data_IF_631360470856
#
_entry.id   IF_631360470856
#
_cell.length_a   1.000
_cell.length_b   1.000
_cell.length_c   1.000
_cell.angle_alpha   90.00
_cell.angle_beta   90.00
_cell.angle_gamma   90.00
#
_symmetry.space_group_name_H-M   'P 1'
#
loop_
_entity.id
_entity.type
_entity.pdbx_description
1 polymer ?
#
# COMPACT_ATOMS: atom_id res chain seq x y z
N UNK A 1 -5.90 -2.83 -2.26
CA UNK A 1 -4.37 -3.39 -2.92
C UNK A 1 -4.90 -5.36 -3.22
N UNK A 2 -5.47 -6.21 -2.72
CA UNK A 2 -5.83 -7.53 -3.22
C UNK A 2 -6.42 -7.52 -4.62
N UNK A 3 -8.04 -7.07 -4.59
CA UNK A 3 -8.20 -6.63 -5.83
C UNK A 3 -7.47 -6.11 -7.06
N UNK A 4 -6.04 -6.01 -7.13
CA UNK A 4 -5.29 -5.36 -8.51
C UNK A 4 -4.54 -6.47 -8.23
N UNK A 5 -4.05 -7.17 -6.96
CA UNK A 5 -3.29 -8.19 -7.30
C UNK A 5 -3.73 -9.41 -7.63
N UNK A 6 -5.02 -9.70 -7.98
CA UNK A 6 -5.87 -10.45 -8.39
C UNK A 6 -5.81 -10.22 -9.82
N UNK A 7 -6.23 -8.90 -10.34
CA UNK A 7 -6.56 -8.95 -11.54
C UNK A 7 -4.86 -8.46 -12.33
N UNK A 8 -3.71 -8.73 -12.06
CA UNK A 8 -2.31 -9.20 -12.11
C UNK A 8 -1.97 -10.59 -12.57
N UNK A 9 -3.19 -10.83 -12.09
CA UNK A 9 -3.10 -13.17 -12.72
C UNK A 9 -2.99 -13.85 -11.08
N UNK A 10 -3.05 -13.05 -9.72
CA UNK A 10 -2.91 -13.96 -8.84
C UNK A 10 -4.39 -14.55 -8.43
N UNK A 11 -4.44 -15.94 -8.79
CA UNK A 11 -5.73 -16.50 -8.32
C UNK A 11 -6.63 -16.18 -7.11
N UNK A 12 -7.81 -15.98 -6.89
CA UNK A 12 -8.28 -15.87 -5.82
C UNK A 12 -8.33 -17.23 -5.06
N UNK A 13 -8.27 -18.05 -5.76
CA UNK A 13 -8.07 -19.69 -5.12
C UNK A 13 -6.78 -19.50 -4.33
N UNK A 14 -5.49 -19.15 -5.00
CA UNK A 14 -4.58 -18.96 -4.26
C UNK A 14 -4.38 -18.36 -3.12
N UNK A 15 -4.96 -16.93 -3.12
CA UNK A 15 -5.13 -16.10 -2.25
C UNK A 15 -6.12 -16.79 -1.01
N UNK A 16 -6.91 -17.67 -1.31
CA UNK A 16 -8.21 -18.24 -0.35
C UNK A 16 -6.72 -19.05 0.32
N UNK A 17 -6.04 -20.38 -0.15
CA UNK A 17 -5.34 -20.93 -0.48
C UNK A 17 -4.07 -20.54 1.10
N UNK A 18 -3.50 -19.19 0.62
CA UNK A 18 -2.76 -18.37 1.41
C UNK A 18 -3.18 -18.27 2.68
N UNK A 19 -4.57 -17.81 2.81
CA UNK A 19 -5.06 -17.21 3.84
C UNK A 19 -5.04 -18.17 5.25
N UNK A 20 -5.85 -19.66 4.28
CA UNK A 20 -6.05 -20.88 5.41
C UNK A 20 -4.80 -21.17 5.82
N UNK A 21 -3.79 -20.76 5.51
CA UNK A 21 -2.69 -21.05 6.02
C UNK A 21 -2.69 -20.05 7.59
N UNK A 22 -3.55 -19.08 8.14
CA UNK A 22 -3.11 -18.29 9.79
C UNK A 22 -3.82 -19.29 10.38
N UNK A 23 -4.85 -20.34 9.85
CA UNK A 23 -5.42 -21.21 10.77
C UNK A 23 -6.72 -20.66 11.30
N UNK A 24 -7.23 -19.41 10.74
CA UNK A 24 -8.37 -18.36 10.72
C UNK A 24 -9.76 -18.94 10.22
N UNK A 25 -11.02 -19.15 10.67
CA UNK A 25 -11.98 -19.39 10.30
C UNK A 25 -13.20 -18.28 9.80
N UNK A 26 -14.12 -17.80 9.86
CA UNK A 26 -14.90 -17.50 10.05
C UNK A 26 -14.93 -15.87 8.82
N UNK A 27 -14.26 -16.28 7.52
CA UNK A 27 -14.40 -14.90 6.68
C UNK A 27 -15.05 -15.46 5.02
N UNK A 28 -15.80 -14.66 4.58
CA UNK A 28 -15.69 -14.88 2.96
C UNK A 28 -14.90 -14.24 2.26
N UNK A 29 -14.39 -14.43 1.09
CA UNK A 29 -13.92 -14.14 0.36
C UNK A 29 -15.00 -13.72 -1.30
N UNK A 30 -15.46 -12.39 -1.37
CA UNK A 30 -16.13 -12.23 -2.60
C UNK A 30 -15.36 -11.31 -3.55
N UNK A 31 -14.80 -12.14 -4.69
CA UNK A 31 -14.12 -11.45 -5.99
C UNK A 31 -15.04 -11.18 -6.97
N UNK A 32 -15.41 -10.23 -7.72
CA UNK A 32 -15.58 -9.89 -8.54
C UNK A 32 -15.56 -8.96 -9.77
N UNK A 33 -15.86 -9.09 -10.93
CA UNK A 33 -15.26 -8.25 -12.15
C UNK A 33 -16.09 -6.95 -11.85
N UNK A 34 -15.60 -5.87 -11.70
CA UNK A 34 -16.60 -4.36 -12.01
C UNK A 34 -16.15 -3.62 -12.75
N UNK A 35 -17.08 -2.82 -13.44
CA UNK A 35 -16.76 -1.52 -14.27
C UNK A 35 -16.56 -0.42 -13.31
N UNK A 36 -15.50 0.75 -13.25
CA UNK A 36 -15.41 2.02 -12.53
C UNK A 36 -14.87 2.91 -13.32
N UNK A 37 -16.53 3.37 -14.15
CA UNK A 37 -15.96 4.96 -15.05
C UNK A 37 -15.49 4.06 -16.33
N UNK A 38 -15.80 3.05 -16.94
CA UNK A 38 -16.03 2.27 -18.11
C UNK A 38 -14.48 1.42 -18.39
N UNK A 39 -13.76 1.43 -16.82
CA UNK A 39 -12.41 0.65 -16.43
C UNK A 39 -12.75 -0.72 -15.43
N UNK A 40 -12.50 -1.61 -16.55
CA UNK A 40 -12.70 -3.10 -15.94
C UNK A 40 -11.74 -3.50 -14.79
N UNK A 41 -11.97 -3.64 -14.03
CA UNK A 41 -11.32 -3.89 -12.30
C UNK A 41 -11.66 -5.10 -12.00
N UNK A 42 -11.13 -5.55 -10.48
CA UNK A 42 -11.42 -6.82 -9.60
C UNK A 42 -12.08 -5.91 -8.42
N UNK A 43 -12.81 -6.09 -8.07
CA UNK A 43 -13.05 -6.00 -6.53
C UNK A 43 -13.38 -7.28 -5.42
N UNK A 44 -12.54 -7.17 -4.57
CA UNK A 44 -12.39 -8.18 -3.50
C UNK A 44 -12.92 -7.61 -1.94
N UNK A 45 -14.19 -8.12 -1.97
CA UNK A 45 -15.03 -8.08 -0.57
C UNK A 45 -14.80 -9.77 0.20
N UNK A 46 -14.22 -8.89 1.54
CA UNK A 46 -13.88 -9.62 2.43
C UNK A 46 -15.19 -9.49 3.77
N UNK A 47 -15.80 -10.48 3.84
CA UNK A 47 -16.74 -10.74 5.06
C UNK A 47 -16.59 -11.83 5.99
N UNK A 48 -16.63 -11.23 7.19
CA UNK A 48 -15.88 -11.48 8.45
C UNK A 48 -17.70 -12.04 9.12
N UNK A 49 -17.54 -13.30 9.66
CA UNK A 49 -18.71 -13.94 9.84
C UNK A 49 -18.95 -14.05 11.48
N UNK A 50 -18.18 -13.51 12.03
CA UNK A 50 -17.66 -13.44 13.50
C UNK A 50 -17.81 -12.00 13.88
N UNK A 51 -18.64 -11.14 14.82
CA UNK A 51 -18.37 -10.00 15.27
C UNK A 51 -16.43 -9.35 15.55
N UNK A 52 -16.48 -8.61 15.41
CA UNK A 52 -14.95 -7.64 15.72
C UNK A 52 -14.91 -7.67 16.71
N UNK A 53 -13.95 -8.80 16.88
CA UNK A 53 -13.17 -9.42 18.05
C UNK A 53 -11.93 -8.45 18.06
N UNK A 54 -11.55 -7.27 18.81
CA UNK A 54 -10.28 -6.99 19.55
C UNK A 54 -9.18 -7.53 19.23
N UNK A 55 -8.27 -7.06 18.75
CA UNK A 55 -6.98 -7.95 18.79
C UNK A 55 -6.00 -7.45 19.55
N UNK A 56 -4.70 -7.57 20.39
CA UNK A 56 -3.82 -7.05 20.84
C UNK A 56 -2.66 -7.40 19.11
N UNK A 57 -1.30 -6.02 19.52
CA UNK A 57 -0.05 -7.07 18.60
C UNK A 57 0.10 -7.97 18.93
N UNK A 58 0.26 -8.35 20.23
CA UNK A 58 0.30 -9.97 20.60
C UNK A 58 -0.22 -11.18 20.03
N UNK A 59 -1.55 -11.09 20.02
CA UNK A 59 -2.37 -11.85 19.57
C UNK A 59 -2.17 -11.73 18.14
N UNK A 60 -1.65 -10.95 17.02
CA UNK A 60 -1.60 -11.17 15.79
C UNK A 60 -0.01 -11.36 15.23
N UNK A 61 0.59 -10.96 16.62
CA UNK A 61 1.94 -11.73 16.18
C UNK A 61 1.84 -13.07 16.16
N UNK A 62 1.27 -13.79 17.21
CA UNK A 62 1.40 -14.66 17.65
C UNK A 62 0.08 -15.63 16.47
N UNK A 63 -0.87 -15.09 16.34
CA UNK A 63 -1.35 -15.78 14.80
C UNK A 63 -0.40 -16.08 13.74
N UNK A 64 0.44 -14.80 13.37
CA UNK A 64 1.21 -15.29 12.14
C UNK A 64 2.35 -15.99 12.74
N UNK A 65 3.31 -16.39 13.70
CA UNK A 65 3.91 -17.41 14.17
C UNK A 65 3.48 -19.01 14.04
N UNK A 66 2.22 -19.49 14.97
CA UNK A 66 1.85 -20.40 14.38
C UNK A 66 1.19 -20.48 12.98
N UNK A 67 1.07 -19.87 11.88
CA UNK A 67 0.56 -20.33 11.01
C UNK A 67 1.57 -20.53 10.14
N UNK A 68 1.13 -21.39 9.45
CA UNK A 68 1.73 -22.23 8.19
C UNK A 68 2.03 -21.49 7.14
N UNK A 69 2.32 -20.03 7.16
CA UNK A 69 3.40 -18.93 6.00
C UNK A 69 4.09 -19.13 5.95
N UNK A 70 4.84 -18.90 4.98
CA UNK A 70 6.41 -18.16 4.43
C UNK A 70 6.86 -17.44 5.44
N UNK A 71 8.19 -17.95 5.84
CA UNK A 71 8.76 -16.34 6.75
C UNK A 71 8.74 -15.23 5.70
N UNK A 72 8.81 -15.42 4.39
CA UNK A 72 8.86 -14.32 3.37
C UNK A 72 7.92 -13.47 3.41
N UNK A 73 6.88 -13.66 3.88
CA UNK A 73 5.16 -13.49 3.79
C UNK A 73 4.99 -13.41 5.43
N UNK A 74 5.41 -13.73 6.75
CA UNK A 74 5.56 -13.29 8.27
C UNK A 74 6.24 -12.44 8.42
N UNK A 75 7.31 -12.40 8.01
CA UNK A 75 8.40 -10.88 8.59
C UNK A 75 7.83 -9.53 7.77
N UNK A 76 7.39 -9.34 6.52
CA UNK A 76 6.89 -8.01 6.10
C UNK A 76 5.47 -8.16 6.68
N UNK A 77 4.67 -8.65 7.00
CA UNK A 77 3.78 -8.83 7.56
C UNK A 77 3.52 -7.98 9.18
N UNK A 78 4.51 -8.67 10.08
CA UNK A 78 4.96 -8.50 11.07
C UNK A 78 5.39 -6.66 11.24
N UNK A 79 6.66 -6.69 10.40
CA UNK A 79 6.89 -5.38 10.46
C UNK A 79 5.44 -4.24 10.26
N UNK A 80 4.70 -4.42 9.07
CA UNK A 80 3.46 -3.64 8.93
C UNK A 80 2.42 -3.45 10.00
N UNK A 81 2.71 -4.55 11.22
CA UNK A 81 1.87 -4.65 12.26
C UNK A 81 2.12 -4.26 13.78
N UNK A 82 3.43 -4.16 13.27
CA UNK A 82 4.37 -3.54 14.53
C UNK A 82 4.38 -1.96 14.40
N UNK A 83 4.68 -1.44 13.37
CA UNK A 83 4.53 -0.03 12.53
C UNK A 83 3.04 0.33 12.76
N UNK A 84 1.72 -0.19 12.42
CA UNK A 84 0.76 0.09 12.97
C UNK A 84 0.76 0.47 14.35
N UNK A 85 0.81 -0.72 15.28
CA UNK A 85 0.95 -0.70 16.76
C UNK A 85 1.62 0.70 17.60
N UNK A 86 2.69 0.92 16.55
CA UNK A 86 3.27 2.20 17.59
C UNK A 86 2.71 3.23 16.76
N UNK A 87 2.06 3.54 15.70
CA UNK A 87 1.44 5.00 15.45
C UNK A 87 -0.01 4.92 16.19
N UNK A 88 -0.49 3.97 16.22
CA UNK A 88 -1.80 3.69 17.54
C UNK A 88 -1.41 4.14 18.48
N UNK A 89 0.04 3.51 19.46
CA UNK A 89 0.50 3.81 20.60
C UNK A 89 0.46 5.06 20.92
N UNK A 90 0.78 5.84 19.89
CA UNK A 90 1.69 7.49 20.08
C UNK A 90 -0.20 8.42 19.65
N UNK A 91 -1.06 7.96 19.09
CA UNK A 91 -2.38 8.53 19.03
C UNK A 91 -3.26 8.31 20.32
N UNK A 92 -3.26 7.07 21.08
CA UNK A 92 -3.87 6.67 22.38
C UNK A 92 -2.84 7.18 23.54
N UNK A 93 -1.16 7.62 23.65
CA UNK A 93 -0.33 7.88 24.75
C UNK A 93 -0.50 6.47 25.57
N UNK A 94 -0.27 5.37 24.91
CA UNK A 94 -0.07 3.81 25.21
C UNK A 94 1.13 3.40 24.56
N UNK A 95 1.32 2.38 25.70
CA UNK A 95 2.82 1.44 25.07
C UNK A 95 2.44 0.60 23.90
N UNK A 96 2.96 0.47 22.87
CA UNK A 96 2.75 -0.60 22.00
C UNK A 96 1.88 -2.17 22.04
N UNK A 97 2.56 -2.56 23.35
CA UNK A 97 2.40 -3.88 23.66
C UNK A 97 1.18 -3.78 24.37
N UNK A 98 0.70 -2.47 24.86
CA UNK A 98 -0.81 -2.43 25.58
C UNK A 98 -2.23 -2.12 24.93
N UNK A 99 -1.65 -1.90 23.37
CA UNK A 99 -2.91 -1.76 22.54
C UNK A 99 -3.98 -2.22 21.95
N UNK A 100 -5.20 -2.07 22.35
CA UNK A 100 -6.21 -3.16 21.63
C UNK A 100 -6.36 -2.12 20.17
N UNK A 101 -6.54 -2.87 19.30
CA UNK A 101 -6.61 -2.47 17.97
C UNK A 101 -8.27 -1.94 17.83
N UNK A 102 -8.77 -1.16 18.04
CA UNK A 102 -10.28 -0.75 18.06
C UNK A 102 -10.92 -0.84 16.69
N UNK A 103 -9.95 -0.40 15.31
CA UNK A 103 -10.65 -0.51 14.01
C UNK A 103 -9.29 -1.73 13.43
N UNK A 104 -8.19 -1.85 13.50
CA UNK A 104 -7.22 -2.15 12.84
C UNK A 104 -6.62 -3.84 13.31
N UNK A 105 -7.18 -4.36 14.14
CA UNK A 105 -6.98 -5.26 14.87
C UNK A 105 -8.33 -6.73 14.24
N UNK A 106 -9.42 -6.31 13.42
CA UNK A 106 -10.29 -7.07 12.86
C UNK A 106 -9.84 -8.11 11.73
N UNK A 107 -10.41 -9.01 11.52
CA UNK A 107 -10.14 -9.85 10.46
C UNK A 107 -9.85 -9.21 8.90
N UNK A 108 -10.29 -8.46 8.29
CA UNK A 108 -9.98 -7.69 7.31
C UNK A 108 -8.51 -7.14 7.24
N UNK A 109 -8.20 -6.34 8.70
CA UNK A 109 -7.25 -5.97 8.24
C UNK A 109 -5.80 -6.73 8.56
N UNK A 110 -6.12 -7.51 9.03
CA UNK A 110 -4.90 -9.19 8.81
C UNK A 110 -4.77 -9.94 7.56
N UNK A 111 -6.75 -9.95 6.74
CA UNK A 111 -6.72 -10.37 5.35
C UNK A 111 -5.64 -9.65 4.18
N UNK A 112 -6.33 -7.72 4.55
CA UNK A 112 -5.63 -7.01 3.55
C UNK A 112 -3.81 -7.25 3.94
N UNK A 113 -3.39 -7.21 5.00
CA UNK A 113 -2.05 -7.23 5.04
C UNK A 113 -1.10 -8.11 4.73
N UNK A 114 -1.82 -9.25 5.10
CA UNK A 114 -1.26 -10.90 4.99
C UNK A 114 -1.55 -11.20 3.22
N UNK A 115 -2.72 -10.38 3.02
CA UNK A 115 -2.80 -11.22 1.69
C UNK A 115 -2.15 -10.15 0.35
N UNK A 116 -1.80 -9.08 1.17
CA UNK A 116 -0.94 -8.12 0.42
C UNK A 116 0.33 -8.36 0.07
N UNK A 117 1.14 -9.13 1.47
CA UNK A 117 1.97 -9.69 1.16
C UNK A 117 2.10 -10.69 0.59
N UNK A 118 1.42 -12.00 0.67
CA UNK A 118 1.43 -12.85 0.19
C UNK A 118 1.03 -12.93 -1.53
N UNK A 119 0.55 -11.83 -1.53
CA UNK A 119 0.08 -11.49 -3.83
C UNK A 119 1.08 -11.06 -4.17
N UNK A 120 2.11 -10.18 -3.62
CA UNK A 120 3.54 -10.02 -3.75
C UNK A 120 4.31 -10.53 -4.01
N UNK A 121 4.97 -11.92 -2.83
CA UNK A 121 5.59 -12.74 -2.84
C UNK A 121 4.58 -13.80 -4.29
N UNK A 122 3.73 -14.25 -4.30
CA UNK A 122 3.02 -15.21 -5.59
C UNK A 122 3.51 -14.67 -6.89
N UNK A 123 3.07 -13.07 -6.92
CA UNK A 123 3.69 -12.62 -8.27
C UNK A 123 5.45 -12.09 -8.38
N UNK A 124 6.21 -12.57 -7.87
CA UNK A 124 7.55 -12.58 -7.74
C UNK A 124 7.88 -11.32 -7.85
N UNK A 125 7.62 -10.17 -6.80
CA UNK A 125 7.62 -8.93 -6.87
C UNK A 125 8.67 -8.95 -6.02
N UNK A 126 10.49 -8.46 -6.75
CA UNK A 126 11.42 -7.96 -5.82
C UNK A 126 11.02 -6.36 -5.33
N UNK A 127 11.00 -5.53 -5.98
CA UNK A 127 10.63 -4.49 -5.09
C UNK A 127 9.24 -3.49 -5.77
N UNK A 128 9.41 -2.35 -4.95
CA UNK A 128 7.85 -2.07 -5.36
C UNK A 128 8.05 -0.30 -5.17
N UNK A 129 7.34 0.17 -5.95
CA UNK A 129 7.85 1.92 -6.21
C UNK A 129 6.08 2.02 -6.65
N UNK A 130 6.04 3.46 -5.36
CA UNK A 130 4.23 4.34 -5.42
C UNK A 130 4.76 5.52 -6.19
N UNK A 131 3.56 6.01 -6.40
CA UNK A 131 4.08 7.33 -6.48
C UNK A 131 3.52 8.31 -5.64
N UNK A 132 3.70 9.71 -5.29
CA UNK A 132 2.90 10.52 -4.21
C UNK A 132 1.54 9.66 -4.22
N UNK A 133 0.94 9.47 -2.45
CA UNK A 133 -0.25 9.77 -2.36
C UNK A 133 -1.20 10.28 -2.47
N UNK A 134 -2.32 10.63 -2.64
CA UNK A 134 -3.52 11.03 -2.73
C UNK A 134 -4.11 11.71 -0.95
N UNK A 135 -4.28 12.42 -0.61
CA UNK A 135 -5.00 12.90 0.85
C UNK A 135 -6.36 13.92 0.16
N UNK A 136 -7.50 12.90 0.40
CA UNK A 136 -8.94 13.20 0.71
C UNK A 136 -9.17 13.89 1.92
N UNK A 137 -10.35 14.90 1.59
CA UNK A 137 -10.86 15.77 2.41
C UNK A 137 -12.37 15.07 3.19
N UNK A 138 -12.71 15.94 3.91
CA UNK A 138 -13.96 15.84 4.47
C UNK A 138 -13.88 14.76 5.96
N UNK A 139 -14.71 14.04 5.76
CA UNK A 139 -15.04 13.74 7.45
C UNK A 139 -15.20 11.94 7.46
N UNK A 140 -15.16 10.57 7.79
CA UNK A 140 -15.06 9.79 8.42
C UNK A 140 -15.79 9.02 9.48
N UNK A 141 -16.16 8.52 9.80
CA UNK A 141 -17.07 7.56 10.82
C UNK A 141 -16.23 6.56 11.26
N UNK A 142 -15.97 6.48 12.63
CA UNK A 142 -15.28 5.37 12.87
C UNK A 142 -15.49 4.99 14.41
N UNK A 143 -14.64 3.63 14.91
CA UNK A 143 -15.20 3.89 16.28
C UNK A 143 -14.79 4.80 17.18
N UNK A 144 -13.54 5.76 16.68
CA UNK A 144 -13.73 7.22 17.69
C UNK A 144 -14.52 8.25 17.18
N UNK A 145 -15.90 7.97 16.90
CA UNK A 145 -16.58 8.79 16.48
C UNK A 145 -16.62 9.38 14.67
N UNK A 146 -16.78 10.57 14.79
CA UNK A 146 -16.69 11.33 13.32
C UNK A 146 -15.18 12.53 13.28
N UNK A 147 -14.30 11.93 12.34
CA UNK A 147 -13.05 12.58 12.52
C UNK A 147 -12.75 13.11 11.37
N UNK A 148 -11.99 14.41 10.97
CA UNK A 148 -11.51 14.59 10.09
C UNK A 148 -10.55 14.01 8.67
N UNK A 149 -10.55 14.18 7.69
CA UNK A 149 -9.79 13.68 6.40
C UNK A 149 -8.48 14.13 6.24
N UNK A 150 -7.16 14.22 6.43
CA UNK A 150 -6.93 12.48 6.69
C UNK A 150 -6.77 12.09 8.09
N UNK A 151 -7.20 10.59 8.10
CA UNK A 151 -7.66 10.28 9.35
C UNK A 151 -5.97 10.20 10.24
N UNK A 152 -5.90 10.45 11.23
CA UNK A 152 -4.70 10.66 12.39
C UNK A 152 -3.96 9.40 12.03
N UNK A 153 -4.06 8.16 12.30
CA UNK A 153 -3.37 7.43 11.96
C UNK A 153 -2.94 7.36 10.28
N UNK A 154 -3.44 7.40 9.36
CA UNK A 154 -2.83 7.72 8.26
C UNK A 154 -1.87 8.40 7.86
N UNK A 155 -1.97 10.16 8.37
CA UNK A 155 -1.19 10.87 8.94
C UNK A 155 0.21 10.43 9.39
N UNK A 156 -0.07 10.21 10.72
CA UNK A 156 1.75 9.49 11.08
C UNK A 156 2.13 8.65 10.53
N UNK A 157 1.72 7.86 9.93
CA UNK A 157 1.89 6.67 8.94
C UNK A 157 2.62 7.36 7.64
N UNK A 158 2.36 8.25 7.44
CA UNK A 158 2.69 8.66 6.04
C UNK A 158 3.79 9.79 6.29
N UNK A 159 4.24 10.05 7.44
CA UNK A 159 5.15 11.61 7.70
C UNK A 159 6.84 11.66 6.67
N UNK A 160 6.92 10.76 6.38
CA UNK A 160 7.94 10.45 5.37
C UNK A 160 7.78 9.61 4.04
N UNK A 161 6.57 10.18 3.13
CA UNK A 161 5.99 9.76 2.56
C UNK A 161 5.61 10.51 1.59
N UNK A 162 5.79 11.01 0.69
CA UNK A 162 5.28 12.11 -0.52
C UNK A 162 3.85 12.14 -0.39
N UNK A 163 3.12 13.06 -0.11
CA UNK A 163 2.25 13.15 -0.53
C UNK A 163 1.07 14.48 -1.15
N UNK A 164 0.16 14.56 -1.61
CA UNK A 164 -0.41 15.83 -2.41
C UNK A 164 -2.12 16.01 -1.73
N UNK A 165 -2.55 16.97 -1.94
CA UNK A 165 -4.05 17.06 -1.45
C UNK A 165 -4.78 16.73 -2.91
N UNK A 166 -6.17 16.53 -2.53
CA UNK A 166 -6.66 16.31 -3.39
C UNK A 166 -8.70 16.80 -2.94
N UNK A 167 -9.24 17.12 -4.08
CA UNK A 167 -11.26 18.24 -3.88
C UNK A 167 -11.75 16.68 -3.43
N UNK A 168 -11.40 15.27 -3.35
CA UNK A 168 -12.27 14.40 -3.31
C UNK A 168 -12.75 14.05 -1.94
N UNK A 169 -14.00 14.36 -1.58
CA UNK A 169 -14.63 14.32 -0.39
C UNK A 169 -14.91 12.83 0.45
N UNK A 170 -14.35 12.03 0.26
CA UNK A 170 -13.58 10.59 0.82
C UNK A 170 -12.33 10.00 1.40
N UNK A 171 -12.41 9.16 1.97
CA UNK A 171 -10.65 8.61 2.11
C UNK A 171 -10.62 7.84 1.28
N UNK A 172 -9.49 8.40 0.84
CA UNK A 172 -9.07 7.70 -0.70
C UNK A 172 -7.58 6.55 -0.12
N UNK A 173 -6.71 7.03 0.83
CA UNK A 173 -5.65 6.39 1.72
C UNK A 173 -5.87 6.00 3.20
N UNK A 174 -6.50 4.62 3.01
CA UNK A 174 -6.71 4.20 4.65
C UNK A 174 -5.68 3.87 5.61
N UNK A 175 -5.84 3.88 6.57
CA UNK A 175 -4.59 3.51 7.87
C UNK A 175 -3.97 2.12 7.31
N UNK A 176 -4.51 1.27 7.53
CA UNK A 176 -4.40 -0.28 6.61
C UNK A 176 -3.67 0.46 5.21
N UNK A 177 -3.89 0.67 4.13
CA UNK A 177 -3.25 1.16 2.62
C UNK A 177 -2.11 1.92 3.02
N UNK A 178 -2.25 2.58 3.94
CA UNK A 178 -1.01 3.66 4.40
C UNK A 178 0.39 2.79 5.04
N UNK A 179 -0.20 1.77 5.74
CA UNK A 179 0.48 1.01 6.73
C UNK A 179 1.54 -0.02 5.80
N UNK A 180 0.46 -0.27 4.60
CA UNK A 180 0.99 -1.40 3.57
C UNK A 180 1.92 -0.90 2.66
N UNK A 181 1.63 0.35 1.97
CA UNK A 181 2.20 0.87 1.34
C UNK A 181 3.89 1.20 1.85
N UNK A 182 3.83 2.18 2.55
CA UNK A 182 4.46 2.56 3.04
C UNK A 182 5.68 1.84 4.07
N UNK A 183 5.44 0.81 3.76
CA UNK A 183 6.22 -0.76 4.52
C UNK A 183 6.97 -1.53 3.40
N UNK A 184 6.10 -1.82 2.17
CA UNK A 184 6.51 -2.06 1.07
C UNK A 184 7.18 -1.63 0.05
N UNK A 185 6.80 -0.41 -0.11
CA UNK A 185 7.33 0.77 -1.12
C UNK A 185 8.88 1.22 -0.74
N UNK A 186 9.92 1.00 -1.92
CA UNK A 186 11.15 0.86 -1.43
C UNK A 186 11.47 2.70 -1.79
N UNK A 187 10.73 3.18 -2.59
CA UNK A 187 11.21 4.35 -3.15
C UNK A 187 9.38 5.05 -3.59
N UNK A 188 9.15 6.53 -3.04
CA UNK A 188 8.29 6.83 -3.89
C UNK A 188 8.56 8.22 -4.66
N UNK A 189 7.75 8.17 -5.51
CA UNK A 189 8.17 9.10 -7.12
C UNK A 189 7.79 8.60 -8.06
N UNK A 190 7.91 9.23 -9.23
CA UNK A 190 8.29 8.86 -10.51
C UNK A 190 8.58 7.20 -10.62
N UNK A 191 7.85 6.48 -11.68
CA UNK A 191 7.46 5.06 -12.03
C UNK A 191 9.15 5.02 -12.83
N UNK A 192 9.97 4.06 -12.26
CA UNK A 192 11.11 3.91 -12.74
C UNK A 192 11.43 3.29 -14.81
N UNK A 193 12.24 3.75 -15.38
CA UNK A 193 12.17 3.79 -16.89
C UNK A 193 12.19 1.83 -16.54
N UNK A 194 10.93 0.95 -17.27
CA UNK A 194 11.10 -0.11 -16.99
C UNK A 194 9.99 -0.65 -18.58
N UNK A 195 9.77 -1.85 -18.84
CA UNK A 195 9.37 -2.55 -19.52
C UNK A 195 8.38 -2.90 -18.49
N UNK A 196 6.94 -2.45 -19.24
CA UNK A 196 5.52 -3.13 -18.61
C UNK A 196 5.29 -4.50 -18.85
N UNK A 197 5.02 -5.80 -18.13
CA UNK A 197 4.36 -6.62 -18.67
C UNK A 197 3.08 -6.83 -18.62
N UNK A 198 2.53 -6.93 -16.98
CA UNK A 198 1.28 -6.85 -16.89
C UNK A 198 0.53 -5.70 -15.90
N UNK A 199 -0.46 -5.13 -16.58
CA UNK A 199 -1.04 -4.15 -15.40
C UNK A 199 -2.89 -4.61 -14.73
N UNK A 200 -2.67 -4.27 -13.45
CA UNK A 200 -4.29 -4.83 -12.91
C UNK A 200 -5.00 -3.44 -12.19
N UNK A 201 -6.05 -3.82 -12.07
CA UNK A 201 -6.88 -2.55 -11.65
C UNK A 201 -7.61 -2.91 -10.16
N UNK A 202 -7.28 -3.07 -9.54
CA UNK A 202 -8.67 -2.96 -7.90
C UNK A 202 -9.30 -1.56 -7.57
N UNK A 203 -10.34 -2.52 -7.42
CA UNK A 203 -11.17 -1.41 -7.05
C UNK A 203 -12.10 -1.20 -5.67
N UNK A 204 -11.99 -0.01 -5.91
CA UNK A 204 -12.37 0.24 -3.76
C UNK A 204 -14.34 0.28 -4.25
N UNK A 205 -14.37 0.26 -2.88
CA UNK A 205 -15.80 0.14 -2.94
C UNK A 205 -16.52 1.44 -3.44
N UNK A 206 -16.12 2.53 -2.73
CA UNK A 206 -17.04 4.06 -3.36
C UNK A 206 -17.41 4.18 -4.54
N UNK A 207 -17.98 4.79 -4.70
CA UNK A 207 -18.40 5.63 -6.16
C UNK A 207 -17.81 7.12 -5.73
N UNK A 208 -16.85 7.77 -6.44
CA UNK A 208 -16.30 8.94 -6.68
C UNK A 208 -16.75 9.32 -8.27
N UNK A 209 -16.13 10.62 -8.41
CA UNK A 209 -16.40 11.48 -9.22
C UNK A 209 -14.75 11.31 -9.76
N UNK A 210 -13.63 10.91 -9.65
CA UNK A 210 -12.83 9.76 -10.22
C UNK A 210 -12.98 8.59 -10.43
N UNK A 211 -12.95 7.34 -11.60
CA UNK A 211 -12.48 5.78 -10.98
C UNK A 211 -11.97 5.49 -9.61
N UNK A 212 -12.54 4.82 -8.54
CA UNK A 212 -12.45 4.67 -7.50
C UNK A 212 -10.98 3.30 -7.52
N UNK A 213 -10.33 3.32 -7.92
CA UNK A 213 -9.18 2.12 -8.45
C UNK A 213 -7.93 3.04 -7.58
N UNK A 214 -6.75 1.67 -7.25
CA UNK A 214 -5.77 1.22 -7.04
C UNK A 214 -5.04 0.58 -8.59
N UNK A 215 -4.05 1.07 -9.47
CA UNK A 215 -3.74 0.75 -10.70
C UNK A 215 -2.34 0.00 -9.83
N UNK A 216 -1.80 -1.28 -10.37
CA UNK A 216 -0.13 -1.53 -10.52
C UNK A 216 -0.02 -2.25 -11.43
N UNK A 217 1.46 -1.75 -11.72
CA UNK A 217 2.08 -2.64 -13.16
C UNK A 217 3.13 -2.88 -12.64
N UNK A 218 3.46 -4.04 -13.00
CA UNK A 218 4.79 -5.35 -12.90
C UNK A 218 5.01 -5.21 -14.33
N UNK A 219 6.37 -5.43 -14.54
CA UNK A 219 7.56 -5.73 -15.26
C UNK A 219 8.91 -5.73 -14.52
N UNK A 220 10.02 -5.59 -15.86
CA UNK A 220 11.09 -5.04 -15.31
C UNK A 220 11.96 -3.98 -15.69
N UNK A 221 12.58 -3.76 -14.85
CA UNK A 221 13.61 -2.52 -14.49
C UNK A 221 14.22 -3.04 -16.26
N UNK A 222 14.63 -1.99 -16.68
CA UNK A 222 15.81 -1.67 -17.30
C UNK A 222 16.96 -1.49 -16.60
N UNK A 223 17.97 -2.13 -16.50
CA UNK A 223 19.64 -1.65 -16.24
C UNK A 223 19.26 -0.46 -17.50
N UNK A 224 19.45 0.96 -17.38
CA UNK A 224 19.61 1.79 -17.70
C UNK A 224 21.49 1.30 -18.07
N UNK A 225 22.25 2.24 -19.39
CA UNK A 225 23.42 2.11 -19.30
C UNK A 225 23.73 3.21 -18.38
N UNK A 226 25.17 3.05 -17.97
CA UNK A 226 25.34 4.17 -17.00
C UNK A 226 25.14 5.42 -17.74
N UNK A 227 24.29 6.41 -17.56
CA UNK A 227 23.85 7.62 -18.19
C UNK A 227 24.98 9.07 -17.22
N UNK A 228 25.81 8.82 -18.06
CA UNK A 228 26.88 10.06 -17.76
C UNK A 228 26.42 11.76 -18.15
N UNK A 229 26.09 12.55 -17.47
CA UNK A 229 25.89 13.74 -17.58
C UNK A 229 27.30 14.26 -18.34
N UNK A 230 27.37 14.74 -19.25
CA UNK A 230 27.90 15.80 -19.77
C UNK A 230 27.53 16.82 -19.94
N UNK A 231 28.13 18.06 -19.65
CA UNK A 231 27.72 19.59 -19.15
C UNK A 231 28.78 20.13 -20.09
N UNK A 232 28.65 20.73 -21.41
CA UNK A 232 29.61 21.82 -21.87
C UNK A 232 29.22 22.66 -21.79
N UNK A 233 30.17 23.26 -20.58
CA UNK A 233 29.95 24.81 -20.47
C UNK A 233 31.02 25.59 -22.21
N UNK A 234 30.43 26.09 -22.70
CA UNK A 234 30.77 27.06 -23.76
C UNK A 234 30.76 28.64 -23.66
N UNK A 235 31.96 29.56 -23.98
CA UNK A 235 31.61 30.91 -23.27
C UNK A 235 33.19 30.97 -24.64
N UNK A 236 32.14 32.48 -25.45
CA UNK A 236 33.38 32.98 -25.89
C UNK A 236 33.86 34.07 -24.83
N UNK A 237 35.29 34.21 -26.02
CA UNK A 237 35.90 35.86 -24.99
C UNK A 237 35.64 36.77 -26.22
N UNK A 238 34.91 37.75 -25.57
CA UNK A 238 34.63 38.84 -25.99
C UNK A 238 36.01 40.18 -25.84
N UNK A 239 36.14 40.12 -25.11
CA UNK A 239 37.34 41.21 -24.93
C UNK A 239 38.70 40.95 -24.50
N UNK A 240 39.30 39.90 -25.37
CA UNK A 240 40.79 39.59 -25.42
C UNK A 240 41.43 40.55 -26.18
N UNK A 241 42.42 41.23 -25.75
CA UNK A 241 43.17 41.93 -26.79
C UNK A 241 44.25 40.89 -27.76
N UNK A 242 44.27 41.38 -29.20
CA UNK A 242 44.26 39.91 -30.13
C UNK A 242 46.19 40.09 -30.12
N UNK A 243 47.16 40.80 -29.15
CA UNK A 243 48.31 40.20 -29.82
C UNK A 243 48.50 39.16 -28.11
N UNK A 244 47.66 38.41 -27.38
CA UNK A 244 47.67 37.68 -26.55
C UNK A 244 47.33 36.01 -26.79
N UNK A 245 47.15 35.87 -27.95
CA UNK A 245 46.83 34.86 -28.35
C UNK A 245 48.16 34.17 -29.17
N UNK A 246 48.14 33.03 -28.34
CA UNK A 246 49.35 31.91 -29.10
C UNK A 246 48.37 30.91 -29.66
#
# INVERSE_FOLDING_TARGET
MLGALVDLGWPVEELKRELDKLDFFGYRIEAKKVAKRGILSTQIKIRATEEKKERTLEDILSILDKSKLEEKVKEPSRAIFTKLASVEAKIHGKSPQKIHFHELGGLDTIIDVVGAVAGMNYLGVEKAYSSPLPLGKGFVKCSHGILPLPAPATLELLKEVPVYGSDIKAELVTPTGAAIISNLAENFGQMPPMKIEHIGYGAGQRDLTIPNLLRVSIGVIRKAYEEDVVSLIQTNIDDMNPEFYE
#
